data_IF_395697054168
#
_entry.id   IF_395697054168
#
_cell.length_a   1.000
_cell.length_b   1.000
_cell.length_c   1.000
_cell.angle_alpha   90.00
_cell.angle_beta   90.00
_cell.angle_gamma   90.00
#
_symmetry.space_group_name_H-M   'P 1'
#
loop_
_entity.id
_entity.type
_entity.pdbx_description
1 polymer ?
#
# COMPACT_ATOMS: atom_id res chain seq x y z
N UNK A 1 1.33 9.97 4.09
CA UNK A 1 1.05 8.08 3.97
C UNK A 1 2.80 7.48 4.06
N UNK A 2 2.84 6.70 4.35
CA UNK A 2 4.47 6.14 4.48
C UNK A 2 4.33 4.70 4.34
N UNK A 3 5.28 4.14 3.62
CA UNK A 3 5.93 2.60 3.58
C UNK A 3 7.29 2.83 3.81
N UNK A 4 8.38 2.37 4.77
CA UNK A 4 9.49 2.51 4.89
C UNK A 4 10.47 1.52 4.57
N UNK A 5 11.33 1.64 4.52
CA UNK A 5 12.39 0.40 4.08
C UNK A 5 13.84 0.57 4.76
N UNK A 6 14.46 -0.57 4.54
CA UNK A 6 15.67 -1.05 5.90
C UNK A 6 16.66 -1.63 4.63
N UNK A 7 17.71 -1.00 4.55
CA UNK A 7 18.67 -1.60 3.70
C UNK A 7 18.86 -2.89 4.61
N UNK A 8 19.77 -4.13 3.99
CA UNK A 8 20.51 -5.25 4.69
C UNK A 8 21.57 -4.77 4.95
N UNK A 9 22.09 -4.00 5.56
CA UNK A 9 23.46 -3.84 5.68
C UNK A 9 23.69 -4.47 6.95
N UNK A 10 25.41 -5.11 6.88
CA UNK A 10 25.84 -6.08 8.35
C UNK A 10 26.07 -5.04 9.53
N UNK A 11 25.22 -5.28 10.50
CA UNK A 11 25.16 -4.45 11.72
C UNK A 11 26.26 -5.16 12.47
N UNK A 12 27.25 -3.78 12.99
CA UNK A 12 28.38 -3.19 13.57
C UNK A 12 27.85 -4.34 15.02
N UNK A 13 28.08 -5.10 15.63
CA UNK A 13 27.03 -5.61 17.02
C UNK A 13 28.06 -4.55 18.20
N UNK A 14 26.77 -4.35 19.12
CA UNK A 14 27.00 -3.11 20.26
C UNK A 14 26.11 -4.12 21.36
N UNK A 15 26.64 -4.22 22.73
CA UNK A 15 26.28 -5.23 23.21
C UNK A 15 24.85 -5.14 24.13
N UNK A 16 23.65 -5.85 24.49
CA UNK A 16 22.65 -6.01 25.26
C UNK A 16 22.76 -5.68 26.49
N UNK A 17 21.99 -4.87 26.93
CA UNK A 17 21.66 -4.52 28.10
C UNK A 17 20.28 -5.44 28.13
N UNK A 18 20.47 -6.28 29.44
CA UNK A 18 19.06 -7.16 29.43
C UNK A 18 17.95 -6.29 30.92
N UNK A 19 17.14 -6.20 29.97
CA UNK A 19 16.05 -5.50 31.36
C UNK A 19 14.47 -6.39 31.38
N UNK A 20 14.72 -7.03 32.66
CA UNK A 20 13.71 -8.01 32.79
C UNK A 20 12.34 -6.93 33.07
N UNK A 21 11.15 -7.16 33.04
CA UNK A 21 9.41 -7.11 33.73
C UNK A 21 8.99 -8.12 33.16
N UNK A 22 8.40 -8.04 34.63
CA UNK A 22 7.43 -9.42 35.69
C UNK A 22 5.86 -9.39 34.52
N UNK A 23 5.50 -10.46 34.16
CA UNK A 23 3.96 -10.64 34.00
C UNK A 23 3.10 -10.04 34.73
N UNK A 24 2.03 -9.73 34.55
CA UNK A 24 0.83 -9.80 35.08
C UNK A 24 -0.25 -10.08 34.53
N UNK A 25 -1.24 -11.66 34.54
CA UNK A 25 -2.00 -11.64 33.75
C UNK A 25 -3.21 -11.36 34.45
N UNK A 26 -4.53 -11.29 34.12
CA UNK A 26 -6.33 -11.04 34.43
C UNK A 26 -6.88 -11.40 33.36
N UNK A 27 -7.74 -12.68 33.40
CA UNK A 27 -8.67 -13.03 32.73
C UNK A 27 -10.41 -12.71 33.65
N UNK A 28 -10.83 -12.16 32.64
CA UNK A 28 -12.35 -12.37 33.40
C UNK A 28 -13.24 -12.56 32.03
N UNK A 29 -13.72 -13.47 31.95
CA UNK A 29 -15.23 -14.01 31.00
C UNK A 29 -16.28 -13.21 31.28
N UNK A 30 -17.37 -12.97 30.68
CA UNK A 30 -18.38 -12.98 31.10
C UNK A 30 -19.40 -13.06 29.48
N UNK A 31 -20.32 -14.09 29.94
CA UNK A 31 -21.43 -14.78 28.67
C UNK A 31 -22.63 -13.85 28.92
N UNK A 32 -23.27 -13.75 28.39
CA UNK A 32 -24.45 -13.69 28.28
C UNK A 32 -25.42 -13.89 27.13
N UNK A 33 -26.60 -14.87 27.06
CA UNK A 33 -27.18 -15.15 25.69
C UNK A 33 -28.24 -14.60 26.28
N UNK A 34 -29.29 -13.96 25.16
CA UNK A 34 -30.60 -13.94 25.55
C UNK A 34 -31.06 -14.20 24.20
N UNK A 35 -32.04 -15.46 24.21
CA UNK A 35 -33.26 -16.08 23.03
C UNK A 35 -34.20 -14.75 23.45
N UNK A 36 -35.30 -15.12 22.27
CA UNK A 36 -36.56 -14.29 21.46
C UNK A 36 -36.99 -14.94 20.63
N UNK A 37 -37.67 -15.34 20.84
CA UNK A 37 -38.92 -15.99 20.05
C UNK A 37 -39.65 -15.68 18.53
N UNK A 38 -40.16 -17.05 17.62
CA UNK A 38 -40.68 -16.34 17.10
C UNK A 38 -42.45 -16.21 16.88
N UNK A 39 -43.21 -15.53 16.43
CA UNK A 39 -44.04 -15.43 15.38
C UNK A 39 -44.54 -15.43 14.25
N UNK A 40 -45.32 -15.92 13.72
CA UNK A 40 -45.77 -16.05 11.91
C UNK A 40 -46.59 -15.50 11.96
N UNK A 41 -47.10 -15.38 10.97
CA UNK A 41 -48.59 -15.93 10.15
C UNK A 41 -48.41 -14.94 8.87
N UNK A 42 -48.44 -15.55 6.92
CA UNK A 42 -49.84 -15.43 6.96
C UNK A 42 -50.24 -15.61 5.37
N UNK A 43 -50.17 -16.83 4.98
CA UNK A 43 -50.21 -16.87 3.48
C UNK A 43 -51.08 -15.50 2.32
N UNK A 44 -50.39 -15.67 1.06
CA UNK A 44 -50.91 -15.91 -0.25
C UNK A 44 -50.09 -16.00 -1.20
N UNK A 45 -49.89 -17.48 -1.99
CA UNK A 45 -49.75 -17.24 -3.16
C UNK A 45 -50.27 -16.48 -4.24
N UNK A 46 -49.65 -16.38 -5.46
CA UNK A 46 -50.15 -17.02 -6.67
C UNK A 46 -48.58 -17.31 -7.58
N UNK A 47 -49.32 -18.82 -8.15
CA UNK A 47 -48.70 -19.72 -9.28
C UNK A 47 -48.48 -18.87 -10.16
N UNK A 48 -46.93 -18.94 -10.59
CA UNK A 48 -46.56 -18.36 -11.69
C UNK A 48 -45.45 -19.95 -12.75
N UNK A 49 -45.91 -20.24 -13.91
CA UNK A 49 -45.97 -21.29 -14.61
C UNK A 49 -44.25 -21.61 -14.91
N UNK A 50 -43.84 -22.34 -14.90
CA UNK A 50 -42.28 -23.15 -15.18
C UNK A 50 -41.83 -22.31 -16.44
N UNK A 51 -40.55 -21.93 -16.24
CA UNK A 51 -39.98 -21.40 -17.38
C UNK A 51 -38.45 -22.50 -17.73
N UNK A 52 -38.36 -23.01 -18.31
CA UNK A 52 -37.25 -23.86 -19.01
C UNK A 52 -35.60 -23.63 -18.13
N UNK A 53 -35.09 -24.72 -17.44
CA UNK A 53 -34.24 -24.92 -16.53
C UNK A 53 -32.81 -24.00 -17.85
N UNK A 54 -32.64 -23.03 -17.44
CA UNK A 54 -30.80 -22.97 -18.43
C UNK A 54 -30.16 -23.61 -17.28
N UNK A 55 -29.56 -24.33 -17.96
CA UNK A 55 -28.54 -25.01 -17.17
C UNK A 55 -27.33 -24.79 -17.12
N UNK A 56 -27.05 -24.31 -15.87
CA UNK A 56 -25.92 -23.51 -15.25
C UNK A 56 -24.33 -24.34 -15.32
N UNK A 57 -24.33 -23.45 -16.94
CA UNK A 57 -22.58 -23.78 -17.11
C UNK A 57 -22.02 -23.16 -16.09
N UNK A 58 -21.81 -23.26 -15.38
CA UNK A 58 -20.33 -22.69 -14.46
C UNK A 58 -19.37 -22.12 -15.16
N UNK A 59 -19.60 -21.08 -15.06
CA UNK A 59 -18.14 -20.31 -15.25
C UNK A 59 -17.07 -19.69 -14.29
N UNK A 60 -16.71 -20.72 -14.11
CA UNK A 60 -16.05 -20.58 -13.07
C UNK A 60 -14.69 -20.50 -13.94
N UNK A 61 -14.51 -18.85 -13.74
CA UNK A 61 -13.07 -18.02 -14.25
C UNK A 61 -12.82 -18.41 -12.95
N UNK A 62 -11.58 -19.40 -13.15
CA UNK A 62 -10.79 -19.74 -11.54
C UNK A 62 -9.79 -18.47 -11.61
N UNK A 63 -10.34 -17.85 -10.49
CA UNK A 63 -9.75 -16.50 -9.90
C UNK A 63 -7.92 -17.08 -9.50
N UNK A 64 -7.15 -15.95 -10.57
CA UNK A 64 -6.05 -17.32 -10.13
C UNK A 64 -5.20 -16.16 -8.81
N UNK A 65 -5.48 -16.95 -7.89
CA UNK A 65 -5.02 -16.58 -6.51
C UNK A 65 -3.75 -16.31 -6.59
N UNK A 66 -3.69 -15.02 -6.10
CA UNK A 66 -2.13 -14.47 -6.09
C UNK A 66 -1.28 -15.25 -5.05
N UNK A 67 -0.60 -16.28 -5.27
CA UNK A 67 0.31 -16.44 -4.60
C UNK A 67 1.71 -16.13 -4.04
N UNK A 68 1.95 -16.68 -3.01
CA UNK A 68 3.23 -15.99 -2.15
C UNK A 68 4.79 -16.76 -2.92
N UNK A 69 5.22 -15.23 -3.39
CA UNK A 69 6.73 -15.64 -3.62
C UNK A 69 8.01 -16.74 -2.55
N UNK A 70 7.86 -17.55 -3.48
CA UNK A 70 9.14 -18.52 -2.90
C UNK A 70 9.90 -18.38 -2.21
N UNK A 71 11.04 -18.66 -0.98
CA UNK A 71 11.94 -17.91 -0.67
C UNK A 71 13.14 -19.39 -0.71
N UNK A 72 14.33 -19.06 -1.19
CA UNK A 72 15.26 -20.29 -0.85
C UNK A 72 15.59 -20.34 0.41
N UNK A 73 16.26 -21.18 1.01
CA UNK A 73 16.36 -21.10 2.59
C UNK A 73 17.13 -20.21 3.28
N UNK A 74 17.93 -19.67 2.45
CA UNK A 74 18.58 -18.29 2.67
C UNK A 74 17.86 -17.46 2.55
N UNK A 75 17.09 -16.79 1.51
CA UNK A 75 16.13 -15.85 1.47
C UNK A 75 15.00 -15.92 2.63
N UNK A 76 14.18 -16.91 2.97
CA UNK A 76 13.48 -17.50 4.21
C UNK A 76 14.30 -17.17 5.13
N UNK A 77 15.71 -17.83 6.08
CA UNK A 77 16.53 -16.50 6.97
C UNK A 77 16.66 -15.04 7.17
N UNK A 78 16.85 -14.20 5.66
CA UNK A 78 16.15 -13.03 5.53
C UNK A 78 15.42 -12.49 6.18
N UNK A 79 13.92 -13.85 5.72
CA UNK A 79 12.09 -12.98 6.03
C UNK A 79 12.11 -13.41 7.03
N UNK A 80 12.63 -14.27 8.19
CA UNK A 80 12.24 -14.60 9.17
C UNK A 80 13.25 -13.72 10.31
N UNK A 81 13.94 -13.00 9.88
CA UNK A 81 14.64 -11.58 10.50
C UNK A 81 14.55 -10.21 9.95
N UNK A 82 13.53 -10.55 9.78
CA UNK A 82 13.03 -9.11 9.14
C UNK A 82 12.10 -8.34 10.60
N UNK A 83 12.41 -6.99 10.56
CA UNK A 83 11.95 -6.02 11.47
C UNK A 83 10.21 -5.89 11.95
N UNK A 84 9.48 -6.14 13.01
CA UNK A 84 7.82 -6.60 13.47
C UNK A 84 7.51 -5.70 12.17
N UNK A 85 6.92 -6.09 11.69
CA UNK A 85 5.86 -5.37 10.92
C UNK A 85 6.33 -5.17 9.67
N UNK A 86 7.84 -5.78 9.44
CA UNK A 86 8.10 -4.97 7.92
C UNK A 86 7.67 -6.56 7.15
N UNK A 87 7.92 -6.52 5.59
CA UNK A 87 8.14 -7.95 4.79
C UNK A 87 9.72 -7.61 4.49
N UNK A 88 10.42 -8.84 4.31
CA UNK A 88 11.67 -8.41 3.16
C UNK A 88 11.34 -9.01 1.69
N UNK A 89 11.64 -8.07 1.08
CA UNK A 89 11.92 -7.83 -0.50
C UNK A 89 13.41 -8.49 -0.95
N UNK A 90 12.62 -9.74 -1.75
CA UNK A 90 13.94 -9.93 -1.90
C UNK A 90 14.36 -9.32 -3.56
N UNK A 91 15.79 -8.59 -3.50
CA UNK A 91 15.66 -7.99 -4.68
C UNK A 91 16.16 -8.58 -6.40
N UNK A 92 16.29 -8.07 -6.87
CA UNK A 92 16.26 -8.33 -8.52
C UNK A 92 16.03 -7.61 -9.87
N UNK A 93 16.25 -8.52 -10.89
CA UNK A 93 16.10 -7.10 -12.16
C UNK A 93 14.03 -6.67 -12.58
N UNK A 94 13.75 -5.81 -12.73
CA UNK A 94 12.50 -5.71 -13.62
C UNK A 94 12.31 -4.83 -14.39
N UNK A 95 11.33 -4.36 -15.10
CA UNK A 95 11.04 -3.70 -16.09
C UNK A 95 10.10 -2.27 -15.56
N UNK A 96 10.63 -1.43 -15.32
CA UNK A 96 10.53 0.05 -14.63
C UNK A 96 9.77 1.01 -15.76
N UNK A 97 8.27 1.43 -15.53
CA UNK A 97 7.71 1.92 -16.18
C UNK A 97 6.43 1.77 -17.29
N UNK A 98 5.82 2.32 -17.67
CA UNK A 98 5.48 1.45 -19.09
C UNK A 98 5.04 2.92 -20.52
N UNK A 99 5.63 2.02 -21.27
CA UNK A 99 5.37 2.36 -22.53
C UNK A 99 4.34 3.11 -23.30
N UNK A 100 2.83 2.08 -22.73
CA UNK A 100 1.52 2.61 -23.48
C UNK A 100 0.94 3.09 -22.35
N UNK A 101 1.31 3.87 -21.87
CA UNK A 101 0.76 4.40 -20.64
C UNK A 101 0.92 6.24 -20.98
N UNK A 102 1.28 6.90 -19.87
CA UNK A 102 1.17 8.28 -19.51
C UNK A 102 2.52 8.44 -20.12
N UNK A 103 3.04 9.65 -20.51
CA UNK A 103 4.07 10.11 -21.20
C UNK A 103 5.46 10.10 -19.71
N UNK A 104 5.10 10.41 -18.70
CA UNK A 104 6.00 10.83 -17.50
C UNK A 104 6.03 8.72 -17.24
N UNK A 105 5.57 7.79 -17.37
CA UNK A 105 5.66 6.81 -17.08
C UNK A 105 6.47 5.75 -18.14
N UNK A 106 7.00 6.69 -19.37
CA UNK A 106 8.18 6.18 -19.79
C UNK A 106 9.63 7.03 -19.47
N UNK A 107 10.55 5.93 -20.44
CA UNK A 107 9.91 4.81 -21.19
C UNK A 107 10.37 3.73 -20.39
N UNK A 108 9.79 2.29 -20.59
CA UNK A 108 10.30 1.24 -19.90
C UNK A 108 11.60 0.99 -19.82
N UNK A 109 12.39 0.53 -18.73
CA UNK A 109 13.41 0.50 -18.39
C UNK A 109 14.10 -0.65 -17.62
N UNK A 110 15.14 -1.50 -17.64
CA UNK A 110 15.41 -2.64 -16.92
C UNK A 110 16.11 -1.72 -15.22
N UNK A 111 15.94 -2.14 -14.93
CA UNK A 111 15.88 -2.11 -13.09
C UNK A 111 16.24 -3.25 -12.37
N UNK A 112 17.10 -2.80 -11.47
CA UNK A 112 18.27 -4.25 -10.51
C UNK A 112 17.92 -3.54 -9.37
N UNK A 113 17.53 -4.49 -7.83
CA UNK A 113 17.46 -3.92 -6.52
C UNK A 113 18.36 -4.95 -6.08
N UNK A 114 18.70 -4.28 -4.88
CA UNK A 114 19.47 -5.04 -4.13
C UNK A 114 18.18 -5.64 -2.55
N UNK A 115 18.41 -6.58 -1.90
CA UNK A 115 17.92 -7.21 -1.05
C UNK A 115 17.25 -5.97 -0.15
N UNK A 116 16.17 -5.87 0.53
CA UNK A 116 15.40 -4.81 1.17
C UNK A 116 14.47 -5.11 2.16
N UNK A 117 14.01 -4.39 3.25
CA UNK A 117 12.57 -4.62 3.70
C UNK A 117 11.75 -3.57 3.40
N UNK A 118 10.45 -3.69 3.77
CA UNK A 118 9.50 -2.64 3.53
C UNK A 118 7.94 -2.75 4.54
N UNK A 119 7.75 -2.06 4.83
CA UNK A 119 6.35 -1.75 6.18
C UNK A 119 5.49 -2.57 5.39
N UNK A 120 5.25 -3.71 6.28
CA UNK A 120 3.88 -4.47 5.31
C UNK A 120 2.42 -3.47 5.10
N UNK A 121 2.55 -2.37 5.90
CA UNK A 121 1.15 -1.98 5.99
C UNK A 121 1.32 -0.10 5.88
N UNK A 122 0.73 0.98 5.50
CA UNK A 122 1.19 2.39 5.28
C UNK A 122 1.13 2.58 6.97
N UNK A 123 1.88 3.41 7.25
CA UNK A 123 2.05 4.17 8.37
C UNK A 123 0.63 4.34 9.16
N UNK A 124 0.33 3.70 10.57
CA UNK A 124 -0.64 3.76 11.16
C UNK A 124 -0.71 5.24 11.91
N UNK A 125 -1.82 5.93 12.14
CA UNK A 125 -2.13 7.06 12.59
C UNK A 125 -1.29 6.32 14.64
N UNK A 126 -2.06 5.22 14.99
CA UNK A 126 -1.39 5.64 16.48
C UNK A 126 0.24 5.48 16.60
N UNK A 127 1.24 4.68 15.46
CA UNK A 127 2.40 4.76 14.96
C UNK A 127 3.30 6.44 14.85
N UNK A 128 1.91 6.90 14.28
CA UNK A 128 2.10 8.24 13.79
C UNK A 128 2.41 9.21 15.51
N UNK A 129 1.36 8.81 15.94
CA UNK A 129 1.18 10.13 16.96
C UNK A 129 2.11 9.23 18.29
N UNK A 130 2.27 8.11 18.29
CA UNK A 130 3.01 7.75 19.28
C UNK A 130 5.12 8.18 19.19
N UNK A 131 5.36 8.70 17.86
CA UNK A 131 6.71 9.24 17.68
C UNK A 131 6.22 11.06 17.80
N UNK A 132 5.31 11.40 16.61
CA UNK A 132 5.14 12.79 16.47
C UNK A 132 4.22 13.51 17.69
N UNK A 133 3.51 12.56 18.47
CA UNK A 133 2.64 13.31 19.21
C UNK A 133 1.63 14.04 19.18
N UNK A 134 1.02 13.89 17.81
CA UNK A 134 -0.30 14.55 17.57
C UNK A 134 -0.41 13.68 16.05
N UNK A 135 -1.79 13.55 16.04
CA UNK A 135 -1.97 13.23 14.97
C UNK A 135 -3.05 14.12 13.76
N UNK A 136 -2.22 14.70 12.51
CA UNK A 136 -3.22 15.22 11.46
C UNK A 136 -4.23 15.02 10.56
N UNK A 137 -4.50 13.61 10.53
CA UNK A 137 -5.55 13.15 9.77
C UNK A 137 -6.92 13.47 10.14
N UNK A 138 -7.68 13.43 8.80
CA UNK A 138 -9.23 13.81 8.51
C UNK A 138 -9.40 12.71 9.20
N UNK A 139 -9.84 11.88 8.95
CA UNK A 139 -10.50 10.59 9.26
C UNK A 139 -9.45 10.22 10.64
N UNK A 140 -10.46 9.77 11.92
CA UNK A 140 -9.77 9.39 12.70
C UNK A 140 -9.41 8.18 13.27
N UNK A 141 -8.60 7.39 13.62
CA UNK A 141 -8.79 5.51 14.19
C UNK A 141 -7.12 5.36 14.49
N UNK A 142 -7.03 4.77 15.44
CA UNK A 142 -5.64 3.78 14.95
C UNK A 142 -5.55 3.21 15.00
N UNK A 143 -5.77 2.16 13.71
CA UNK A 143 -5.60 1.60 12.45
C UNK A 143 -5.93 2.28 11.13
N UNK A 144 -6.12 2.80 11.01
CA UNK A 144 -5.95 4.05 9.72
C UNK A 144 -5.19 4.71 9.38
N UNK A 145 -4.44 4.79 8.22
CA UNK A 145 -3.62 5.33 7.49
C UNK A 145 -3.05 6.73 8.28
N UNK A 146 -2.00 7.37 8.69
CA UNK A 146 -1.83 8.73 8.90
C UNK A 146 -2.13 9.21 7.17
N UNK A 147 -2.87 10.29 7.28
CA UNK A 147 -2.77 11.32 6.37
C UNK A 147 -2.84 12.70 6.40
N UNK A 148 -2.75 13.46 5.60
CA UNK A 148 -2.84 15.46 6.12
C UNK A 148 -1.33 15.58 6.28
N UNK A 149 -0.45 14.19 5.60
CA UNK A 149 1.35 14.66 6.16
C UNK A 149 1.81 15.07 4.66
N UNK A 150 2.30 16.00 5.19
CA UNK A 150 3.80 16.41 3.76
C UNK A 150 4.91 15.69 4.08
N UNK A 151 5.58 16.18 2.82
CA UNK A 151 7.13 15.25 3.02
C UNK A 151 7.97 16.03 3.89
N UNK A 152 8.03 17.03 4.47
CA UNK A 152 8.36 17.57 5.44
C UNK A 152 8.06 17.26 7.10
N UNK A 153 6.76 16.78 6.99
CA UNK A 153 6.47 15.74 8.32
C UNK A 153 6.86 14.52 8.29
N UNK A 154 7.17 14.13 7.20
CA UNK A 154 7.24 12.53 6.56
C UNK A 154 8.91 12.75 7.49
N UNK A 155 9.68 13.43 6.70
CA UNK A 155 11.02 13.60 7.28
C UNK A 155 11.36 14.32 8.72
N UNK A 156 10.83 14.28 9.66
CA UNK A 156 10.36 15.06 11.03
C UNK A 156 10.27 13.36 11.48
N UNK A 157 9.06 12.66 11.43
CA UNK A 157 8.98 11.81 11.39
C UNK A 157 9.86 10.26 11.43
N UNK A 158 10.78 10.47 10.12
CA UNK A 158 12.26 9.75 10.30
C UNK A 158 13.05 9.85 10.93
N UNK A 159 13.49 11.58 10.98
CA UNK A 159 14.60 11.75 12.35
C UNK A 159 13.94 11.78 13.77
N UNK A 160 12.67 11.78 13.87
CA UNK A 160 12.00 11.17 15.04
C UNK A 160 12.73 9.68 15.74
N UNK A 161 11.85 8.92 14.63
CA UNK A 161 12.04 7.50 14.50
C UNK A 161 13.57 6.86 14.45
N UNK A 162 14.78 8.00 14.98
CA UNK A 162 16.13 7.84 15.07
C UNK A 162 16.60 7.03 13.77
N UNK A 163 16.06 7.12 12.78
CA UNK A 163 17.22 6.48 11.45
C UNK A 163 16.39 4.88 11.36
N UNK A 164 15.97 4.35 11.82
CA UNK A 164 15.35 3.13 12.53
C UNK A 164 14.65 3.05 10.52
N UNK A 165 14.13 4.22 9.64
CA UNK A 165 13.44 3.86 8.82
C UNK A 165 14.02 4.65 7.53
N UNK A 166 13.85 4.89 6.64
CA UNK A 166 13.51 5.68 5.27
C UNK A 166 12.62 5.45 4.39
N UNK A 167 12.19 6.55 3.35
CA UNK A 167 11.26 6.03 2.24
C UNK A 167 11.83 5.69 1.26
N UNK A 168 11.36 4.59 0.83
CA UNK A 168 11.52 3.94 -0.84
C UNK A 168 11.68 4.75 -1.91
N UNK A 169 12.43 4.11 -2.24
CA UNK A 169 13.12 4.64 -4.10
C UNK A 169 11.29 4.68 -4.57
N UNK A 170 11.57 5.36 -5.59
CA UNK A 170 10.54 4.94 -6.44
C UNK A 170 10.36 3.49 -7.28
N UNK A 171 11.62 3.11 -7.30
CA UNK A 171 11.92 1.96 -8.14
C UNK A 171 11.58 1.05 -6.72
N UNK A 172 12.49 0.83 -5.82
CA UNK A 172 11.93 -0.24 -4.66
C UNK A 172 10.15 -0.08 -4.20
N UNK A 173 9.70 1.26 -4.48
CA UNK A 173 8.05 0.85 -4.22
C UNK A 173 7.31 0.33 -5.59
N UNK A 174 7.84 0.38 -6.32
CA UNK A 174 7.50 -0.09 -7.96
C UNK A 174 8.14 -1.36 -8.35
N UNK A 175 8.72 -1.88 -8.01
CA UNK A 175 8.79 -3.61 -7.83
C UNK A 175 8.22 -4.02 -6.40
N UNK A 176 8.47 -3.25 -5.46
CA UNK A 176 7.38 -4.18 -4.25
C UNK A 176 5.91 -4.34 -4.58
N UNK A 177 5.51 -2.95 -5.11
CA UNK A 177 4.36 -3.11 -5.77
C UNK A 177 3.89 -3.97 -6.62
N UNK A 178 4.97 -4.26 -7.89
CA UNK A 178 4.53 -5.55 -8.86
C UNK A 178 4.19 -6.84 -7.73
N UNK A 179 4.79 -7.02 -6.93
CA UNK A 179 5.20 -8.44 -6.48
C UNK A 179 5.29 -9.62 -7.61
N UNK A 180 6.14 -9.19 -8.73
CA UNK A 180 7.01 -10.09 -9.67
C UNK A 180 5.78 -10.02 -10.91
N UNK A 181 4.40 -9.26 -10.83
CA UNK A 181 3.42 -8.96 -12.01
C UNK A 181 4.20 -7.89 -12.94
N UNK A 182 3.53 -8.48 -14.33
CA UNK A 182 3.45 -7.39 -15.34
C UNK A 182 2.37 -7.05 -15.75
N UNK A 183 1.53 -7.23 -15.12
CA UNK A 183 -0.06 -6.85 -15.47
C UNK A 183 -0.25 -5.43 -14.94
N UNK A 184 -1.42 -4.66 -14.83
CA UNK A 184 -2.04 -3.40 -14.83
C UNK A 184 -1.82 -2.73 -13.25
N UNK A 185 -2.27 -4.21 -12.59
CA UNK A 185 -2.37 -4.37 -10.89
C UNK A 185 -1.64 -5.86 -10.74
N UNK A 186 -1.11 -5.75 -9.52
CA UNK A 186 -0.35 -6.91 -8.66
C UNK A 186 -1.61 -8.30 -9.19
N UNK A 187 -2.62 -8.32 -9.21
CA UNK A 187 -3.51 -8.88 -9.50
C UNK A 187 -4.06 -9.17 -10.45
N UNK A 188 -3.81 -8.29 -11.78
CA UNK A 188 -4.08 -8.98 -13.05
C UNK A 188 -4.35 -6.99 -13.89
N UNK A 189 -5.09 -7.45 -14.89
CA UNK A 189 -5.59 -5.79 -15.70
C UNK A 189 -7.13 -5.55 -15.26
N UNK A 190 -7.67 -6.12 -14.94
CA UNK A 190 -9.08 -5.62 -14.01
C UNK A 190 -9.22 -4.83 -12.83
N UNK A 191 -9.95 -3.67 -12.44
CA UNK A 191 -9.85 -3.16 -10.59
C UNK A 191 -10.82 -4.34 -9.89
N UNK A 192 -10.26 -4.77 -8.72
CA UNK A 192 -10.68 -5.81 -8.08
C UNK A 192 -11.12 -5.42 -6.71
N UNK A 193 -12.34 -5.44 -5.88
CA UNK A 193 -12.13 -4.74 -4.54
C UNK A 193 -11.77 -5.60 -3.84
N UNK A 194 -11.43 -6.74 -4.09
CA UNK A 194 -10.50 -7.50 -2.83
C UNK A 194 -9.50 -6.86 -2.69
N UNK A 195 -8.84 -6.34 -3.56
CA UNK A 195 -7.62 -6.12 -3.45
C UNK A 195 -7.34 -4.39 -3.01
N UNK A 196 -8.06 -3.75 -3.26
CA UNK A 196 -7.82 -2.06 -2.84
C UNK A 196 -9.17 -1.51 -2.42
N UNK A 197 -9.14 -0.67 -2.12
CA UNK A 197 -9.81 0.73 -1.23
C UNK A 197 -10.05 2.00 -2.66
N UNK A 198 -11.03 2.17 -2.97
CA UNK A 198 -10.83 3.32 -4.38
C UNK A 198 -12.14 4.23 -4.26
N UNK A 199 -12.42 4.96 -4.97
CA UNK A 199 -13.51 6.00 -5.32
C UNK A 199 -14.91 5.09 -5.61
N UNK A 200 -15.15 3.86 -5.72
CA UNK A 200 -16.04 2.89 -6.03
C UNK A 200 -16.77 2.47 -4.88
N UNK A 201 -15.96 1.99 -3.72
CA UNK A 201 -15.89 0.84 -2.64
C UNK A 201 -15.38 1.35 -1.35
N UNK A 202 -14.76 2.52 -1.03
CA UNK A 202 -14.73 3.42 -0.53
C UNK A 202 -14.84 4.41 0.76
N UNK A 203 -16.75 4.39 0.15
CA UNK A 203 -17.26 5.26 0.91
C UNK A 203 -16.53 6.76 0.59
N UNK A 204 -15.97 7.31 0.11
CA UNK A 204 -15.04 8.37 0.22
C UNK A 204 -14.32 8.95 1.46
N UNK A 205 -13.58 7.68 1.78
CA UNK A 205 -12.86 7.62 3.55
C UNK A 205 -11.68 6.74 3.36
N UNK A 206 -10.59 6.79 4.11
CA UNK A 206 -9.33 6.21 4.54
C UNK A 206 -9.95 4.99 5.28
N UNK A 207 -9.68 3.58 5.45
CA UNK A 207 -9.87 2.70 5.75
C UNK A 207 -8.93 1.88 6.87
N UNK A 208 -9.14 0.61 7.68
CA UNK A 208 -7.79 0.54 8.50
C UNK A 208 -6.98 -0.34 7.31
N UNK A 209 -5.73 -0.20 7.53
CA UNK A 209 -4.75 -0.90 7.29
C UNK A 209 -4.72 -2.14 6.95
N UNK A 210 -4.78 -2.76 5.56
CA UNK A 210 -4.67 -4.14 5.47
C UNK A 210 -6.19 -5.27 5.52
N UNK A 211 -7.18 -4.15 5.42
CA UNK A 211 -8.32 -4.50 5.03
C UNK A 211 -8.26 -5.25 3.86
N UNK A 212 -7.54 -4.99 2.79
CA UNK A 212 -7.93 -5.91 1.64
C UNK A 212 -6.62 -6.49 1.51
N UNK A 213 -6.54 -7.63 0.29
CA UNK A 213 -5.70 -9.04 0.28
C UNK A 213 -4.66 -7.93 0.11
N UNK A 214 -3.04 -9.01 -0.01
CA UNK A 214 -2.01 -8.29 -0.44
C UNK A 214 -1.40 -9.19 -1.35
N UNK A 215 -0.36 -8.33 -1.50
CA UNK A 215 0.18 -9.09 -2.77
C UNK A 215 1.23 -9.97 -2.39
N UNK A 216 1.64 -10.84 -3.42
CA UNK A 216 2.75 -11.67 -3.59
C UNK A 216 4.09 -11.34 -2.50
N UNK A 217 4.58 -10.25 -2.56
CA UNK A 217 5.23 -10.33 -1.15
C UNK A 217 4.57 -9.72 -0.02
N UNK A 218 3.11 -10.11 0.08
CA UNK A 218 2.53 -10.05 1.47
C UNK A 218 2.47 -8.30 2.11
N UNK A 219 2.43 -7.49 1.23
CA UNK A 219 2.26 -6.13 1.23
C UNK A 219 0.72 -5.68 0.69
N UNK A 220 0.16 -5.14 1.82
CA UNK A 220 -0.86 -4.27 2.02
C UNK A 220 -1.15 -3.20 1.06
N UNK A 221 -2.35 -2.45 0.71
CA UNK A 221 -2.72 -0.81 0.47
C UNK A 221 -1.71 -0.95 -0.81
N UNK A 222 -1.02 -1.04 -1.36
CA UNK A 222 -0.16 -0.29 -2.19
C UNK A 222 -1.18 -0.10 -3.52
N UNK A 223 -2.01 -0.47 -3.64
CA UNK A 223 -3.00 0.41 -4.35
C UNK A 223 -4.11 1.04 -3.97
N UNK A 224 -4.53 1.65 -4.19
CA UNK A 224 -5.59 2.88 -3.44
C UNK A 224 -5.11 2.76 -1.74
N UNK A 225 -6.65 3.07 -0.95
CA UNK A 225 -6.26 3.61 0.16
C UNK A 225 -5.86 4.66 0.39
N UNK A 226 -4.59 5.39 0.84
CA UNK A 226 -3.87 6.72 1.04
C UNK A 226 -2.57 6.73 -0.60
N UNK A 227 -1.81 7.85 -0.97
CA UNK A 227 -1.55 7.90 -1.40
C UNK A 227 -0.08 7.90 -1.30
N UNK A 228 1.24 7.57 -1.59
CA UNK A 228 2.42 6.96 -0.43
C UNK A 228 3.59 7.84 -0.91
N UNK A 229 3.94 8.58 -0.30
CA UNK A 229 5.27 9.43 -0.64
C UNK A 229 6.83 8.52 -0.88
N UNK A 230 7.28 8.58 -2.31
CA UNK A 230 8.58 8.01 -2.05
C UNK A 230 9.40 9.12 -1.92
N UNK A 231 10.80 8.46 -2.04
CA UNK A 231 11.97 9.50 -1.89
C UNK A 231 12.89 10.10 -3.03
N UNK A 232 12.28 10.00 -4.37
CA UNK A 232 12.70 10.67 -5.45
C UNK A 232 11.83 11.70 -6.17
N UNK A 233 12.78 12.62 -6.30
CA UNK A 233 12.18 13.87 -6.88
C UNK A 233 11.55 13.37 -8.18
N UNK A 234 10.14 14.48 -8.40
CA UNK A 234 9.51 14.06 -10.18
C UNK A 234 10.52 14.79 -11.00
N UNK A 235 10.73 13.87 -11.90
CA UNK A 235 10.92 14.49 -13.22
C UNK A 235 10.04 13.76 -14.49
N UNK A 236 9.43 14.74 -15.28
CA UNK A 236 8.44 14.26 -16.30
C UNK A 236 8.59 12.99 -17.23
N UNK A 237 9.46 12.53 -17.37
CA UNK A 237 10.09 10.99 -17.86
C UNK A 237 10.79 10.23 -17.06
N UNK A 238 10.80 9.40 -17.27
CA UNK A 238 12.51 8.58 -16.98
C UNK A 238 13.36 9.03 -17.77
N UNK A 239 14.74 9.51 -17.28
CA UNK A 239 16.30 9.65 -17.29
C UNK A 239 16.63 8.25 -17.08
N UNK A 240 17.72 7.89 -18.17
CA UNK A 240 18.57 6.37 -18.00
C UNK A 240 19.62 7.01 -17.07
N UNK A 241 19.60 6.55 -15.95
CA UNK A 241 20.47 6.90 -15.09
C UNK A 241 21.28 5.55 -14.07
N UNK A 242 21.38 4.93 -12.83
CA UNK A 242 22.08 4.22 -12.67
C UNK A 242 20.45 2.85 -13.07
N UNK A 243 21.12 1.85 -13.74
CA UNK A 243 20.20 0.24 -13.43
C UNK A 243 20.08 0.01 -12.51
N UNK A 244 21.39 0.42 -11.23
CA UNK A 244 21.46 -0.70 -10.04
C UNK A 244 21.01 0.19 -9.36
N UNK A 245 19.90 0.32 -8.19
CA UNK A 245 18.95 0.86 -7.08
C UNK A 245 19.25 2.24 -7.32
N UNK A 246 18.18 2.87 -8.07
CA UNK A 246 18.69 4.03 -8.91
C UNK A 246 17.68 4.44 -7.36
N UNK A 247 17.94 5.97 -7.36
CA UNK A 247 18.17 7.11 -6.04
C UNK A 247 16.96 8.65 -6.61
N UNK A 248 16.76 8.49 -8.40
CA UNK A 248 15.88 9.24 -9.12
C UNK A 248 16.66 10.66 -9.04
N UNK A 249 16.03 11.51 -9.71
CA UNK A 249 16.89 13.06 -9.64
C UNK A 249 17.59 13.30 -8.14
N UNK A 250 18.72 14.16 -7.88
CA UNK A 250 19.42 14.75 -7.22
C UNK A 250 18.66 15.70 -6.79
N UNK A 251 17.92 16.50 -7.15
CA UNK A 251 16.69 17.47 -7.32
C UNK A 251 15.65 17.96 -7.90
N UNK A 252 14.92 18.64 -7.24
CA UNK A 252 13.72 18.99 -8.20
C UNK A 252 12.46 19.57 -7.43
N UNK A 253 11.52 20.38 -7.82
CA UNK A 253 10.73 20.72 -7.23
C UNK A 253 9.47 20.85 -6.42
N UNK A 254 9.27 19.48 -7.06
CA UNK A 254 8.27 18.10 -6.84
C UNK A 254 8.36 16.85 -6.45
N UNK A 255 7.86 16.55 -4.96
CA UNK A 255 8.33 14.47 -5.09
C UNK A 255 7.39 13.67 -5.67
N UNK A 256 7.95 12.50 -6.24
CA UNK A 256 6.82 11.53 -6.78
C UNK A 256 5.85 11.29 -5.40
N UNK A 257 4.71 10.85 -5.47
CA UNK A 257 3.74 9.96 -4.90
C UNK A 257 3.22 8.73 -5.69
N UNK A 258 2.83 8.11 -5.21
CA UNK A 258 2.28 6.45 -5.95
C UNK A 258 1.40 6.06 -5.07
N UNK A 259 0.48 4.62 -5.81
CA UNK A 259 -0.14 3.76 -5.26
C UNK A 259 -1.84 4.56 -5.34
N UNK A 260 -2.17 5.43 -5.51
CA UNK A 260 -3.60 6.01 -5.30
C UNK A 260 -4.17 6.10 -4.32
N UNK A 261 -5.53 6.44 -3.98
CA UNK A 261 -6.12 6.90 -2.61
C UNK A 261 -7.34 6.28 -2.74
N UNK A 262 -8.04 6.08 -1.96
CA UNK A 262 -10.01 6.10 -1.53
C UNK A 262 -11.06 6.75 -2.22
N UNK A 263 -10.00 7.95 -2.69
CA UNK A 263 -11.18 9.02 -3.94
C UNK A 263 -10.48 8.96 -5.61
N UNK A 264 -9.66 7.72 -5.82
CA UNK A 264 -8.99 7.89 -7.18
C UNK A 264 -9.89 6.48 -7.98
N UNK A 265 -10.16 7.25 -8.91
CA UNK A 265 -10.23 5.99 -9.81
C UNK A 265 -9.46 5.08 -10.13
N UNK A 266 -10.13 3.84 -10.95
CA UNK A 266 -9.46 2.74 -10.85
C UNK A 266 -8.24 2.91 -12.25
N UNK A 267 -7.91 3.88 -13.24
CA UNK A 267 -7.13 4.59 -13.36
C UNK A 267 -5.94 4.50 -12.94
N UNK A 268 -6.41 5.41 -11.78
CA UNK A 268 -5.15 6.08 -11.11
C UNK A 268 -3.92 4.76 -9.82
N UNK A 269 -4.87 3.79 -9.82
CA UNK A 269 -4.24 2.61 -9.43
C UNK A 269 -3.26 1.71 -9.43
N UNK A 270 -3.14 2.59 -11.08
CA UNK A 270 -1.80 1.26 -11.96
C UNK A 270 -0.62 1.31 -11.20
N UNK A 271 -0.42 0.18 -10.95
CA UNK A 271 1.26 -0.20 -10.46
C UNK A 271 2.19 0.83 -11.47
N UNK A 272 1.88 1.52 -12.69
CA UNK A 272 3.13 2.47 -12.98
C UNK A 272 2.63 4.15 -12.54
N UNK A 273 1.56 4.43 -12.40
CA UNK A 273 0.40 4.77 -12.23
C UNK A 273 1.91 6.25 -11.47
N UNK A 274 2.03 7.74 -12.23
CA UNK A 274 2.65 8.85 -11.28
C UNK A 274 2.07 9.93 -10.82
N UNK A 275 2.13 10.42 -9.91
CA UNK A 275 1.71 11.65 -9.90
C UNK A 275 2.75 12.37 -8.20
N UNK A 276 3.06 13.78 -8.65
CA UNK A 276 3.68 14.31 -8.23
C UNK A 276 3.20 15.88 -7.13
N UNK A 277 4.17 15.83 -5.94
CA UNK A 277 3.51 16.93 -5.25
C UNK A 277 4.89 17.39 -4.11
N UNK A 278 4.28 19.20 -4.60
CA UNK A 278 5.28 19.83 -3.95
C UNK A 278 5.78 19.66 -2.58
N UNK A 279 6.75 19.32 -1.98
CA UNK A 279 7.10 18.98 -0.71
C UNK A 279 6.66 19.45 0.84
N UNK A 280 5.87 20.94 0.46
CA UNK A 280 4.79 21.31 1.48
C UNK A 280 3.12 21.35 1.26
N UNK A 281 3.35 21.09 0.55
CA UNK A 281 1.49 20.52 0.12
C UNK A 281 1.06 19.18 0.92
N UNK A 282 -0.07 19.46 1.68
CA UNK A 282 -0.64 18.34 2.67
C UNK A 282 -2.03 17.53 1.71
N UNK A 283 -2.45 18.09 0.88
CA UNK A 283 -3.80 17.93 0.42
C UNK A 283 -3.50 17.45 -0.87
N UNK A 284 -3.84 16.22 -2.05
CA UNK A 284 -4.35 15.79 -3.24
C UNK A 284 -5.15 16.29 -3.77
N UNK A 285 -4.84 16.93 -5.09
CA UNK A 285 -6.40 17.99 -5.79
C UNK A 285 -6.65 16.18 -6.34
N UNK A 286 -7.60 16.59 -6.36
CA UNK A 286 -8.88 15.08 -6.83
C UNK A 286 -8.02 14.47 -8.29
N UNK A 287 -7.13 13.52 -8.16
CA UNK A 287 -6.64 13.10 -9.91
C UNK A 287 -8.07 12.46 -10.87
N UNK A 288 -8.22 13.22 -11.77
CA UNK A 288 -9.25 12.61 -12.71
C UNK A 288 -8.26 11.61 -13.29
N UNK A 289 -9.60 10.90 -14.36
CA UNK A 289 -8.90 9.92 -15.06
C UNK A 289 -8.04 10.18 -16.00
N UNK A 290 -7.41 11.27 -16.38
CA UNK A 290 -6.72 11.47 -17.54
C UNK A 290 -5.29 12.09 -16.59
N UNK A 291 -5.00 11.86 -15.58
CA UNK A 291 -3.35 12.71 -15.32
C UNK A 291 -3.65 14.24 -14.82
N UNK A 292 -4.98 15.05 -15.11
CA UNK A 292 -4.70 16.09 -15.55
C UNK A 292 -4.89 16.88 -13.94
N UNK A 293 -4.13 17.19 -12.92
CA UNK A 293 -4.41 17.86 -11.73
C UNK A 293 -5.17 18.89 -11.41
N UNK A 294 -6.55 18.51 -11.86
CA UNK A 294 -7.57 19.68 -11.41
C UNK A 294 -6.75 21.24 -10.01
N UNK A 295 -5.70 21.93 -10.11
CA UNK A 295 -5.47 22.64 -9.27
C UNK A 295 -6.44 23.64 -8.47
N UNK A 296 -7.65 23.15 -7.63
CA UNK A 296 -8.37 24.04 -6.92
C UNK A 296 -7.39 24.72 -5.86
N UNK A 297 -7.07 26.23 -6.45
CA UNK A 297 -6.10 26.41 -5.81
C UNK A 297 -7.69 26.80 -4.42
N UNK A 298 -7.86 26.26 -3.24
CA UNK A 298 -8.02 26.87 -1.91
C UNK A 298 -7.16 28.06 -1.68
N UNK A 299 -7.59 29.43 -1.51
CA UNK A 299 -7.32 30.71 -0.95
C UNK A 299 -7.66 30.68 0.47
#
# INVERSE_FOLDING_TARGET
MLLFTLLTSPAKTMPFYKLFIVFSVFSLLSACTDKAEEQGSGDIHPSFSELPEVSEESSTLSQKRVLPVQFSPEDQAKADKAPEGMMFIKGGCFIMGNDYTQEDEKPEHEVCLDDFYMDRYEVTQVRWEKIMGFNPSKFVGANLPVEQVNFLDVQKFIKKSKGACRLPTEAEWEYAARGGATTRYFWGNMVHEDYTWYEDNSAETSHPVGGKAPNQYGLHDMMGNVWEWVNDWYEPYYKMRSKNNPLGPENGESKVVRGGSFDSSAGALRITNRVWLHPKNKVFPKVTTYGQIMNEVFN
#
